data_IF_890804301649
#
_entry.id   IF_890804301649
#
_cell.length_a   1.000
_cell.length_b   1.000
_cell.length_c   1.000
_cell.angle_alpha   90.00
_cell.angle_beta   90.00
_cell.angle_gamma   90.00
#
_symmetry.space_group_name_H-M   'P 1'
#
loop_
_entity.id
_entity.type
_entity.pdbx_description
1 polymer ?
#
# COMPACT_ATOMS: atom_id res chain seq x y z
N UNK A 1 9.47 20.78 15.88
CA UNK A 1 10.80 20.84 15.72
C UNK A 1 10.99 20.84 14.44
N UNK A 2 12.41 21.37 14.03
CA UNK A 2 12.71 21.85 12.53
C UNK A 2 13.60 20.40 12.02
N UNK A 3 14.16 19.88 13.23
CA UNK A 3 15.11 18.91 12.11
C UNK A 3 13.86 17.57 11.76
N UNK A 4 12.61 17.48 13.14
CA UNK A 4 11.60 16.71 12.20
C UNK A 4 10.98 16.72 11.46
N UNK A 5 10.89 18.55 10.92
CA UNK A 5 10.40 18.42 9.35
C UNK A 5 11.37 18.12 8.82
N UNK A 6 13.01 18.64 8.80
CA UNK A 6 14.01 17.83 7.83
C UNK A 6 13.99 16.38 7.42
N UNK A 7 13.77 15.63 8.66
CA UNK A 7 13.59 14.40 8.50
C UNK A 7 12.20 13.93 7.51
N UNK A 8 11.29 14.49 7.97
CA UNK A 8 10.02 13.91 7.05
C UNK A 8 10.26 14.15 5.68
N UNK A 9 11.11 15.39 5.25
CA UNK A 9 11.09 15.65 3.69
C UNK A 9 11.98 14.56 2.77
N UNK A 10 12.62 14.53 3.40
CA UNK A 10 13.99 13.37 3.08
C UNK A 10 13.70 12.33 3.37
N UNK A 11 12.42 11.54 4.22
CA UNK A 11 12.02 10.09 3.87
C UNK A 11 10.72 10.48 3.12
N UNK A 12 10.02 11.59 2.70
CA UNK A 12 9.33 11.48 1.42
C UNK A 12 10.14 11.83 0.09
N UNK A 13 11.39 12.30 0.02
CA UNK A 13 11.93 12.37 -1.34
C UNK A 13 12.38 10.47 -1.59
N UNK A 14 12.77 9.82 0.02
CA UNK A 14 13.35 8.77 -0.86
C UNK A 14 11.98 7.86 -0.83
N UNK A 15 11.04 7.97 -0.41
CA UNK A 15 9.76 7.33 -1.08
C UNK A 15 9.73 7.59 -2.34
N UNK A 16 9.42 8.74 -3.03
CA UNK A 16 9.20 8.85 -4.26
C UNK A 16 10.18 8.05 -5.20
N UNK A 17 11.16 8.33 -4.96
CA UNK A 17 12.75 8.02 -5.67
C UNK A 17 12.68 6.32 -5.93
N UNK A 18 12.29 5.51 -4.66
CA UNK A 18 12.51 4.37 -4.41
C UNK A 18 10.86 3.82 -5.17
N UNK A 19 10.02 4.50 -5.11
CA UNK A 19 8.67 3.71 -6.15
C UNK A 19 8.99 4.21 -7.45
N UNK A 20 9.81 5.31 -7.87
CA UNK A 20 10.06 5.28 -9.37
C UNK A 20 10.96 4.36 -9.90
N UNK A 21 12.32 4.00 -8.80
CA UNK A 21 12.55 2.44 -9.34
C UNK A 21 11.85 1.30 -9.26
N UNK A 22 11.00 1.04 -8.41
CA UNK A 22 10.35 -0.32 -8.57
C UNK A 22 9.30 -0.24 -10.44
N UNK A 23 8.51 1.19 -10.65
CA UNK A 23 8.44 1.36 -11.40
C UNK A 23 9.22 0.77 -12.58
N UNK A 24 10.34 1.09 -12.49
CA UNK A 24 11.27 0.69 -13.97
C UNK A 24 11.31 -0.37 -13.78
N UNK A 25 11.55 -1.06 -12.67
CA UNK A 25 12.10 -2.69 -12.43
C UNK A 25 11.43 -3.69 -12.84
N UNK A 26 9.94 -3.32 -12.83
CA UNK A 26 8.84 -4.34 -13.25
C UNK A 26 7.91 -3.67 -14.34
N UNK A 27 8.64 -2.39 -15.06
CA UNK A 27 7.77 -2.04 -16.05
C UNK A 27 6.54 -1.66 -15.96
N UNK A 28 5.99 -1.16 -15.06
CA UNK A 28 4.35 -0.95 -14.45
C UNK A 28 4.47 0.16 -13.65
N UNK A 29 3.37 0.67 -13.33
CA UNK A 29 3.31 2.14 -12.70
C UNK A 29 2.37 1.55 -11.63
N UNK A 30 2.86 1.95 -10.70
CA UNK A 30 2.93 1.53 -8.71
C UNK A 30 2.05 3.44 -8.37
N UNK A 31 0.45 3.56 -8.61
CA UNK A 31 -0.03 4.87 -8.31
C UNK A 31 0.02 4.59 -6.71
N UNK A 32 0.51 6.37 -6.40
CA UNK A 32 0.60 6.11 -4.47
C UNK A 32 -1.03 5.89 -3.64
N UNK A 33 -0.93 5.32 -2.82
CA UNK A 33 -2.14 4.90 -1.95
C UNK A 33 -2.66 3.93 -1.99
N UNK A 34 -4.14 4.02 -1.61
CA UNK A 34 -5.13 2.33 -1.65
C UNK A 34 -6.57 2.88 -2.46
N UNK A 35 -6.19 3.69 -3.31
CA UNK A 35 -7.32 3.86 -4.09
C UNK A 35 -7.88 2.69 -5.02
N UNK A 36 -9.07 2.91 -6.26
CA UNK A 36 -9.10 2.19 -7.06
C UNK A 36 -7.94 1.38 -7.82
N UNK A 37 -7.56 2.88 -8.51
CA UNK A 37 -6.06 2.83 -8.88
C UNK A 37 -5.43 1.93 -8.75
N UNK A 38 -4.92 1.79 -7.66
CA UNK A 38 -3.93 0.71 -7.35
C UNK A 38 -4.72 -1.05 -7.13
N UNK A 39 -5.59 -1.09 -6.58
CA UNK A 39 -6.54 -2.22 -7.09
C UNK A 39 -6.46 -2.42 -8.54
N UNK A 40 -6.25 -1.55 -9.55
CA UNK A 40 -6.39 -2.13 -10.93
C UNK A 40 -4.84 -2.54 -11.08
N UNK A 41 -3.60 -1.53 -10.63
CA UNK A 41 -2.34 -1.66 -10.93
C UNK A 41 -2.01 -3.34 -10.19
N UNK A 42 -2.61 -3.41 -9.17
CA UNK A 42 -2.12 -4.65 -8.48
C UNK A 42 -2.69 -6.05 -9.30
N UNK A 43 -3.28 -6.07 -9.66
CA UNK A 43 -4.05 -6.59 -10.76
C UNK A 43 -3.54 -7.32 -11.88
N UNK A 44 -3.01 -5.71 -12.35
CA UNK A 44 -2.30 -6.14 -13.93
C UNK A 44 -0.54 -6.61 -13.83
N UNK A 45 -0.04 -6.35 -12.38
CA UNK A 45 1.15 -6.69 -11.93
C UNK A 45 0.93 -8.08 -11.53
N UNK A 46 -0.21 -8.55 -10.79
CA UNK A 46 -0.01 -10.53 -10.66
C UNK A 46 -0.45 -10.71 -11.77
N UNK A 47 -0.96 -9.96 -12.63
CA UNK A 47 -1.13 -11.36 -14.15
C UNK A 47 -0.06 -10.98 -14.89
N UNK A 48 0.94 -10.19 -15.09
CA UNK A 48 2.42 -9.76 -15.27
C UNK A 48 3.29 -10.99 -14.64
N UNK A 49 3.42 -10.75 -13.70
CA UNK A 49 4.59 -10.91 -12.92
C UNK A 49 4.81 -12.13 -11.80
N UNK A 50 3.05 -12.19 -11.59
CA UNK A 50 2.73 -13.26 -10.96
C UNK A 50 2.17 -12.85 -9.31
N UNK A 51 1.80 -13.95 -8.50
CA UNK A 51 1.12 -13.44 -6.92
C UNK A 51 2.45 -13.42 -6.24
N UNK A 52 3.32 -14.15 -6.23
CA UNK A 52 4.51 -14.56 -5.78
C UNK A 52 5.44 -13.26 -5.72
N UNK A 53 5.71 -12.56 -6.58
CA UNK A 53 6.55 -10.90 -7.02
C UNK A 53 5.95 -10.04 -6.24
N UNK A 54 4.79 -10.45 -5.68
CA UNK A 54 3.77 -8.74 -5.18
C UNK A 54 4.62 -8.66 -3.80
N UNK A 55 4.75 -9.18 -2.89
CA UNK A 55 5.99 -9.22 -1.60
C UNK A 55 6.66 -8.10 -1.90
N UNK A 56 7.61 -7.84 -3.33
CA UNK A 56 7.95 -6.85 -3.05
C UNK A 56 8.45 -5.71 -3.47
N UNK A 57 6.75 -5.30 -4.07
CA UNK A 57 6.19 -4.25 -4.52
C UNK A 57 5.09 -3.77 -3.30
N UNK A 58 4.58 -4.72 -2.94
CA UNK A 58 3.07 -4.18 -1.76
C UNK A 58 3.30 -5.10 -0.32
N UNK A 59 2.15 -4.29 0.20
CA UNK A 59 2.44 -4.25 1.33
C UNK A 59 1.24 -5.66 1.62
N UNK A 60 1.56 -6.79 1.71
CA UNK A 60 0.81 -8.32 1.44
C UNK A 60 -0.57 -8.27 2.93
N UNK A 61 -0.88 -7.29 3.78
CA UNK A 61 -1.62 -7.94 5.07
C UNK A 61 -2.66 -6.26 4.37
N UNK A 62 -2.50 -5.52 3.49
CA UNK A 62 -3.58 -4.95 2.91
C UNK A 62 -4.72 -5.50 2.05
N UNK A 63 -6.19 -5.16 2.22
CA UNK A 63 -6.64 -5.62 1.44
C UNK A 63 -6.65 -5.72 -0.08
N UNK A 64 -6.09 -4.27 -0.73
CA UNK A 64 -5.58 -4.55 -1.92
C UNK A 64 -4.67 -5.96 -2.62
N UNK A 65 -4.20 -6.20 -1.89
CA UNK A 65 -3.08 -7.17 -2.19
C UNK A 65 -4.06 -8.51 -2.24
N UNK A 66 -5.29 -8.82 -1.29
CA UNK A 66 -5.90 -9.32 -1.43
C UNK A 66 -6.72 -9.65 -2.37
N UNK A 67 -7.28 -8.50 -2.55
CA UNK A 67 -7.94 -8.08 -4.06
C UNK A 67 -7.35 -8.49 -5.26
N UNK A 68 -6.18 -7.99 -5.38
CA UNK A 68 -5.07 -8.57 -6.46
C UNK A 68 -5.27 -10.13 -6.88
N UNK A 69 -4.75 -10.72 -5.52
CA UNK A 69 -4.78 -12.04 -5.52
C UNK A 69 -6.02 -13.30 -6.02
N UNK A 70 -7.24 -11.81 -5.78
CA UNK A 70 -8.09 -12.91 -5.74
C UNK A 70 -9.02 -14.09 -4.05
N UNK A 71 -8.72 -13.28 -3.79
CA UNK A 71 -8.79 -13.89 -2.46
C UNK A 71 -9.65 -13.30 -1.31
N UNK A 72 -10.76 -13.91 -0.35
CA UNK A 72 -11.42 -12.91 0.49
C UNK A 72 -11.03 -11.99 1.23
N UNK A 73 -12.02 -10.81 1.34
CA UNK A 73 -10.98 -9.93 2.03
C UNK A 73 -11.99 -10.13 3.73
N UNK A 74 -11.35 -10.04 4.65
CA UNK A 74 -11.45 -10.07 5.94
C UNK A 74 -12.73 -9.31 6.27
N UNK A 75 -13.77 -9.07 7.02
CA UNK A 75 -14.90 -8.49 7.49
C UNK A 75 -14.94 -7.12 7.81
N UNK A 76 -15.62 -6.24 7.84
CA UNK A 76 -15.11 -4.60 8.04
C UNK A 76 -15.62 -4.78 9.54
N UNK A 77 -15.03 -4.40 10.85
CA UNK A 77 -14.96 -4.80 11.83
C UNK A 77 -15.43 -3.19 12.15
N UNK A 78 -16.88 -3.09 12.47
CA UNK A 78 -17.41 -1.29 12.50
C UNK A 78 -16.50 -1.04 14.19
N UNK A 79 -16.19 -0.09 13.81
CA UNK A 79 -15.28 0.85 15.35
C UNK A 79 -16.72 0.77 16.59
N UNK A 80 -16.16 0.34 17.57
CA UNK A 80 -16.70 0.73 18.66
C UNK A 80 -16.35 1.32 19.62
N UNK A 81 -16.85 2.57 19.95
CA UNK A 81 -16.39 3.48 20.54
C UNK A 81 -16.86 2.60 22.28
N UNK A 82 -15.72 2.42 23.33
CA UNK A 82 -16.35 2.16 24.88
C UNK A 82 -16.82 3.40 25.21
N UNK A 83 -17.59 3.70 25.78
CA UNK A 83 -18.18 4.52 26.47
C UNK A 83 -17.32 5.02 28.28
N UNK A 84 -16.69 5.55 28.58
CA UNK A 84 -15.67 5.53 29.56
C UNK A 84 -17.15 6.03 30.43
N UNK A 85 -17.13 4.85 31.53
CA UNK A 85 -17.85 5.37 32.82
C UNK A 85 -16.88 6.98 33.79
N UNK A 86 -17.98 7.95 33.80
CA UNK A 86 -17.60 8.98 34.61
C UNK A 86 -17.51 8.31 35.70
N UNK A 87 -16.97 8.22 36.33
CA UNK A 87 -16.12 8.20 37.70
C UNK A 87 -16.56 9.91 38.27
#
# INVERSE_FOLDING_TARGET
DVAVAAASILARHEYVTRLQRLEKEFGLELPKGASAAVDEAARKFVAQHGADQLGKVAKLHFRTALRAQGLPEPPRVPWRRTAKSKA
#
